data_IF_283393710535
#
_entry.id   IF_283393710535
#
_cell.length_a   1.000
_cell.length_b   1.000
_cell.length_c   1.000
_cell.angle_alpha   90.00
_cell.angle_beta   90.00
_cell.angle_gamma   90.00
#
_symmetry.space_group_name_H-M   'P 1'
#
loop_
_entity.id
_entity.type
_entity.pdbx_description
1 polymer ?
#
# COMPACT_ATOMS: atom_id res chain seq x y z
N UNK A 1 40.11 -29.98 7.31
CA UNK A 1 38.35 -30.83 7.11
C UNK A 1 37.74 -29.52 7.57
N UNK A 2 37.63 -28.64 8.68
CA UNK A 2 36.68 -27.54 9.21
C UNK A 2 36.39 -26.41 7.66
N UNK A 3 37.46 -26.10 7.65
CA UNK A 3 37.17 -25.05 6.26
C UNK A 3 36.08 -25.64 5.31
N UNK A 4 36.65 -26.64 4.52
CA UNK A 4 35.41 -27.18 3.60
C UNK A 4 34.00 -27.16 3.82
N UNK A 5 33.90 -27.76 5.49
CA UNK A 5 32.79 -27.65 5.75
C UNK A 5 31.86 -26.82 6.48
N UNK A 6 32.42 -25.59 6.53
CA UNK A 6 32.37 -23.86 6.54
C UNK A 6 32.21 -23.47 5.61
N UNK A 7 32.33 -23.80 4.38
CA UNK A 7 32.17 -22.97 2.85
C UNK A 7 30.93 -23.96 2.33
N UNK A 8 31.00 -25.17 3.10
CA UNK A 8 29.60 -26.04 2.60
C UNK A 8 28.47 -25.32 3.12
N UNK A 9 28.61 -24.95 4.56
CA UNK A 9 27.41 -24.34 5.20
C UNK A 9 27.04 -22.83 4.70
N UNK A 10 28.29 -21.86 4.97
CA UNK A 10 27.84 -20.94 3.53
C UNK A 10 27.33 -21.08 2.74
N UNK A 11 27.96 -21.75 1.94
CA UNK A 11 26.95 -21.78 0.54
C UNK A 11 25.65 -22.02 0.42
N UNK A 12 25.45 -23.21 1.28
CA UNK A 12 23.88 -23.64 1.48
C UNK A 12 22.96 -22.45 2.42
N UNK A 13 23.55 -21.48 3.29
CA UNK A 13 22.75 -20.72 3.64
C UNK A 13 22.73 -19.20 2.55
N UNK A 14 24.03 -19.15 1.75
CA UNK A 14 23.63 -17.70 0.96
C UNK A 14 22.62 -18.52 -0.58
N UNK A 15 22.84 -19.95 -0.71
CA UNK A 15 21.67 -20.57 -1.61
C UNK A 15 20.09 -20.45 -0.92
N UNK A 16 19.95 -20.47 0.36
CA UNK A 16 18.61 -20.19 1.17
C UNK A 16 17.98 -18.73 1.26
N UNK A 17 19.05 -17.81 1.48
CA UNK A 17 18.96 -16.11 1.43
C UNK A 17 18.36 -16.04 0.31
N UNK A 18 19.14 -16.23 -0.86
CA UNK A 18 18.52 -16.22 -2.62
C UNK A 18 17.40 -16.92 -2.61
N UNK A 19 16.74 -18.14 -2.38
CA UNK A 19 15.70 -18.80 -3.19
C UNK A 19 14.71 -17.79 -1.84
N UNK A 20 14.76 -17.29 -0.90
CA UNK A 20 14.00 -16.66 -0.19
C UNK A 20 13.72 -15.26 -0.35
N UNK A 21 14.85 -14.28 -1.13
CA UNK A 21 14.63 -13.37 -1.72
C UNK A 21 13.96 -13.48 -3.25
N UNK A 22 14.00 -14.57 -3.88
CA UNK A 22 13.57 -15.15 -5.32
C UNK A 22 11.89 -15.24 -4.59
N UNK A 23 11.45 -15.97 -4.16
CA UNK A 23 10.19 -16.61 -3.32
C UNK A 23 9.53 -14.75 -2.90
N UNK A 24 10.12 -13.90 -2.14
CA UNK A 24 9.59 -12.68 -2.15
C UNK A 24 9.42 -11.71 -3.33
N UNK A 25 10.35 -12.15 -4.20
CA UNK A 25 9.95 -11.19 -5.29
C UNK A 25 9.09 -11.64 -6.26
N UNK A 26 8.86 -13.15 -6.38
CA UNK A 26 7.97 -13.69 -7.44
C UNK A 26 6.42 -13.39 -6.44
N UNK A 27 6.29 -13.61 -4.98
CA UNK A 27 5.02 -13.61 -4.15
C UNK A 27 4.74 -12.21 -4.40
N UNK A 28 5.25 -11.16 -4.26
CA UNK A 28 5.42 -9.57 -4.10
C UNK A 28 4.44 -9.28 -3.21
N UNK A 29 3.57 -9.73 -1.58
CA UNK A 29 2.41 -9.59 -1.08
C UNK A 29 2.19 -7.98 -1.16
N UNK A 30 3.18 -7.18 -0.94
CA UNK A 30 2.96 -5.83 -1.19
C UNK A 30 2.53 -4.87 -2.25
N UNK A 31 3.03 -5.49 -3.83
CA UNK A 31 2.47 -5.13 -4.50
C UNK A 31 3.57 -4.07 -4.81
N UNK A 32 4.78 -4.11 -4.52
CA UNK A 32 5.78 -2.89 -4.89
C UNK A 32 6.63 -3.01 -5.92
N UNK A 33 6.03 -3.84 -6.73
CA UNK A 33 6.86 -4.57 -8.25
C UNK A 33 5.78 -4.52 -9.63
N UNK A 34 4.55 -5.24 -8.53
CA UNK A 34 3.24 -5.55 -9.84
C UNK A 34 2.31 -5.43 -9.09
N UNK A 35 0.96 -4.73 -9.74
CA UNK A 35 -0.38 -4.99 -9.56
C UNK A 35 -0.85 -6.31 -9.40
N UNK A 36 -1.64 -7.60 -8.90
CA UNK A 36 -2.64 -8.40 -9.25
C UNK A 36 -3.31 -8.57 -8.77
N UNK A 37 -4.78 -8.53 -9.44
CA UNK A 37 -6.29 -8.64 -9.17
C UNK A 37 -6.56 -8.91 -8.22
N UNK A 38 -6.21 -10.45 -7.56
CA UNK A 38 -7.02 -11.05 -7.33
C UNK A 38 -6.17 -11.04 -5.45
N UNK A 39 -5.18 -9.75 -4.79
CA UNK A 39 -4.94 -9.98 -3.68
C UNK A 39 -5.53 -9.74 -2.63
N UNK A 40 -5.94 -10.47 -2.17
CA UNK A 40 -6.55 -10.31 -0.08
C UNK A 40 -5.68 -9.17 0.65
N UNK A 41 -6.06 -8.00 1.00
CA UNK A 41 -5.84 -6.98 1.53
C UNK A 41 -5.24 -7.79 3.20
N UNK A 42 -4.09 -8.28 3.57
CA UNK A 42 -3.94 -8.83 4.86
C UNK A 42 -3.82 -7.55 5.74
N UNK A 43 -3.03 -6.42 5.02
CA UNK A 43 -3.10 -4.95 5.88
C UNK A 43 -2.74 -3.97 4.21
N UNK A 44 -4.04 -3.17 4.53
CA UNK A 44 -4.40 -2.16 3.62
C UNK A 44 -3.04 -1.30 3.12
N UNK A 45 -2.38 -0.98 4.67
CA UNK A 45 -1.10 0.29 4.84
C UNK A 45 -0.20 0.04 4.45
N UNK A 46 0.21 -1.56 4.17
CA UNK A 46 1.44 -1.73 3.79
C UNK A 46 1.46 -2.10 1.92
N UNK A 47 -0.12 -2.65 1.43
CA UNK A 47 -0.18 -3.01 0.00
C UNK A 47 -0.54 -0.95 -0.49
N UNK A 48 -1.42 -0.25 -0.15
CA UNK A 48 -1.81 1.26 -0.35
C UNK A 48 -0.12 1.74 -0.96
N UNK A 49 0.73 1.63 -0.50
CA UNK A 49 2.10 2.33 -1.52
C UNK A 49 2.63 1.71 -2.70
N UNK A 50 2.14 0.19 -2.80
CA UNK A 50 2.47 -0.45 -3.92
C UNK A 50 1.54 -0.40 -5.19
N UNK A 51 -0.05 0.34 -4.83
CA UNK A 51 -0.87 0.07 -5.21
C UNK A 51 -0.69 1.82 -6.15
N UNK A 52 -0.34 2.86 -5.43
CA UNK A 52 -0.32 3.69 -5.51
C UNK A 52 1.16 4.34 -6.49
N UNK A 53 2.01 3.42 -6.94
CA UNK A 53 3.01 3.19 -7.17
C UNK A 53 2.60 2.69 -8.75
N UNK A 54 2.09 1.32 -8.60
CA UNK A 54 1.79 0.31 -9.72
C UNK A 54 0.57 0.54 -10.10
N UNK A 55 -0.58 0.96 -9.81
CA UNK A 55 -1.94 0.68 -10.03
C UNK A 55 -1.78 1.87 -11.43
N UNK A 56 -2.85 1.62 -12.66
CA UNK A 56 -3.29 2.77 -13.68
C UNK A 56 -4.52 3.51 -12.96
N UNK A 57 -4.65 4.42 -12.21
CA UNK A 57 -5.48 5.19 -12.20
C UNK A 57 -5.46 6.33 -12.93
N UNK A 58 -6.93 7.25 -12.61
CA UNK A 58 -6.97 9.13 -12.20
C UNK A 58 -7.93 9.45 -12.03
N UNK A 59 -8.61 8.67 -10.73
CA UNK A 59 -9.27 8.85 -9.60
C UNK A 59 -9.22 7.84 -8.66
N UNK A 60 -9.09 8.76 -6.97
CA UNK A 60 -8.79 8.06 -5.23
C UNK A 60 -9.94 8.20 -4.95
N UNK A 61 -10.05 7.17 -4.50
CA UNK A 61 -11.23 7.42 -2.99
C UNK A 61 -10.20 6.72 -1.97
N UNK A 62 -10.22 7.56 -0.95
CA UNK A 62 -9.34 7.56 -0.04
C UNK A 62 -10.59 7.21 1.63
N UNK A 63 -10.13 6.54 2.45
CA UNK A 63 -11.35 6.75 3.49
C UNK A 63 -11.14 5.46 4.60
N UNK A 64 -11.58 5.50 5.56
CA UNK A 64 -11.93 4.38 6.87
C UNK A 64 -12.20 2.59 6.31
N UNK A 65 -12.59 2.22 7.21
CA UNK A 65 -13.02 0.72 6.63
C UNK A 65 -14.43 1.28 6.34
N UNK A 66 -15.23 1.99 7.04
CA UNK A 66 -16.59 2.31 5.93
C UNK A 66 -16.92 2.35 4.69
N UNK A 67 -15.74 3.04 3.75
CA UNK A 67 -15.61 2.54 2.38
C UNK A 67 -15.33 1.47 1.97
N UNK A 68 -14.88 -0.03 2.80
CA UNK A 68 -14.16 -0.82 2.23
C UNK A 68 -14.98 -1.41 1.39
N UNK A 69 -16.46 -1.73 1.55
CA UNK A 69 -17.53 -2.48 0.96
C UNK A 69 -18.19 -1.25 -0.09
N UNK A 70 -17.47 -0.54 -0.43
CA UNK A 70 -17.91 0.22 -1.70
C UNK A 70 -17.62 -0.51 -2.91
N UNK A 71 -18.55 -0.99 -3.53
CA UNK A 71 -18.32 -1.38 -4.87
C UNK A 71 -17.64 -0.42 -5.87
N UNK A 72 -16.71 -0.61 -6.62
CA UNK A 72 -15.63 -0.18 -7.25
C UNK A 72 -16.43 0.35 -8.92
N UNK A 73 -17.11 -0.80 -9.30
CA UNK A 73 -17.32 -1.13 -10.37
C UNK A 73 -18.70 0.02 -10.44
N UNK A 74 -19.24 -0.29 -9.75
CA UNK A 74 -20.47 1.09 -9.67
C UNK A 74 -20.15 2.03 -9.50
N UNK A 75 -19.00 2.65 -8.67
CA UNK A 75 -18.21 3.47 -8.34
C UNK A 75 -17.88 4.36 -10.19
N UNK A 76 -17.57 3.36 -10.51
CA UNK A 76 -16.92 3.80 -11.73
C UNK A 76 -18.08 4.18 -12.89
N UNK A 77 -19.15 3.07 -13.25
CA UNK A 77 -20.12 3.58 -13.79
C UNK A 77 -20.73 4.90 -13.77
N UNK A 78 -20.97 5.69 -12.40
CA UNK A 78 -21.40 6.60 -11.70
C UNK A 78 -20.88 7.87 -12.27
N UNK A 79 -19.50 7.41 -11.92
CA UNK A 79 -18.12 9.50 -11.54
C UNK A 79 -17.43 9.37 -12.73
N UNK A 80 -17.22 7.43 -13.72
CA UNK A 80 -16.12 7.67 -14.42
C UNK A 80 -14.76 7.16 -13.97
N UNK A 81 -13.97 7.22 -15.15
CA UNK A 81 -12.79 7.14 -14.56
C UNK A 81 -11.74 5.82 -14.08
N UNK A 82 -10.57 6.24 -14.12
CA UNK A 82 -10.20 4.55 -13.02
C UNK A 82 -9.73 4.44 -11.66
N UNK A 83 -10.92 4.34 -11.13
CA UNK A 83 -10.65 4.47 -9.20
C UNK A 83 -9.81 3.33 -9.12
N UNK A 84 -9.24 4.35 -7.99
CA UNK A 84 -8.04 3.62 -6.76
C UNK A 84 -8.60 3.73 -5.71
N UNK A 85 -9.48 2.54 -4.59
CA UNK A 85 -9.35 2.68 -3.68
C UNK A 85 -8.67 2.58 -2.65
N UNK A 86 -8.39 3.69 -1.51
CA UNK A 86 -7.44 3.27 -0.55
C UNK A 86 -8.26 3.33 0.31
N UNK A 87 -8.56 2.00 1.66
CA UNK A 87 -9.44 1.76 2.73
C UNK A 87 -8.14 2.13 3.51
N UNK A 88 -8.26 2.56 5.41
CA UNK A 88 -7.32 1.58 6.33
C UNK A 88 -7.84 1.64 7.71
N UNK A 89 -8.22 0.61 8.08
CA UNK A 89 -8.83 0.89 9.40
C UNK A 89 -8.27 2.53 10.04
N UNK A 90 -9.44 2.87 10.83
CA UNK A 90 -9.18 4.17 11.46
C UNK A 90 -7.96 5.33 10.56
N UNK A 91 -8.19 5.32 9.83
CA UNK A 91 -7.23 6.35 9.05
C UNK A 91 -7.45 7.90 9.44
N UNK A 92 -6.12 8.08 9.67
CA UNK A 92 -6.00 10.19 10.46
C UNK A 92 -5.95 10.87 9.40
N UNK A 93 -5.88 12.25 9.83
CA UNK A 93 -6.04 13.34 9.03
C UNK A 93 -4.37 13.03 8.51
N UNK A 94 -3.55 13.37 9.73
CA UNK A 94 -2.19 12.92 9.15
C UNK A 94 -1.59 12.14 8.06
N UNK A 95 -2.43 10.62 7.96
CA UNK A 95 -2.35 9.83 7.36
C UNK A 95 -3.37 10.12 5.92
N UNK A 96 -4.08 10.82 6.02
CA UNK A 96 -4.78 11.10 4.50
C UNK A 96 -3.91 12.41 3.87
N UNK A 97 -3.36 13.12 4.82
CA UNK A 97 -2.10 14.09 3.85
C UNK A 97 -1.46 13.42 3.66
N UNK A 98 -0.58 12.44 4.18
CA UNK A 98 0.61 11.90 3.49
C UNK A 98 0.11 11.34 2.36
N UNK A 99 -1.06 10.30 2.00
CA UNK A 99 -1.56 9.76 1.53
C UNK A 99 -1.62 10.43 -0.15
N UNK A 100 -2.41 12.07 -0.09
CA UNK A 100 -2.49 12.94 -1.00
C UNK A 100 -1.49 13.82 -1.13
N UNK A 101 -0.45 13.57 -0.41
CA UNK A 101 0.84 14.33 -1.14
C UNK A 101 1.52 13.65 -1.87
N UNK A 102 1.61 12.08 -1.59
CA UNK A 102 2.14 11.32 -2.18
C UNK A 102 1.88 11.44 -3.87
N UNK A 103 0.33 10.89 -3.80
CA UNK A 103 -0.12 10.71 -5.08
C UNK A 103 0.08 11.79 -5.61
N UNK A 104 -0.31 13.37 -5.42
CA UNK A 104 -0.48 14.12 -6.21
C UNK A 104 1.35 14.90 -6.77
N UNK A 105 2.41 13.96 -5.81
CA UNK A 105 3.57 14.05 -6.33
C UNK A 105 3.65 13.17 -7.68
N UNK A 106 3.25 11.87 -7.42
CA UNK A 106 2.99 10.96 -8.80
C UNK A 106 2.40 11.40 -10.09
N UNK A 107 1.17 12.53 -9.62
CA UNK A 107 0.64 12.91 -10.53
C UNK A 107 -0.36 12.50 -11.46
N UNK A 108 -0.94 11.50 -11.06
CA UNK A 108 -1.65 10.60 -11.94
C UNK A 108 -3.40 10.75 -11.89
N UNK A 109 -3.33 10.99 -10.42
CA UNK A 109 -4.73 11.74 -10.33
C UNK A 109 -5.35 13.28 -10.41
N UNK A 110 -6.62 12.58 -11.14
CA UNK A 110 -7.41 14.26 -11.76
C UNK A 110 -8.16 14.59 -10.59
N UNK A 111 -9.19 13.60 -10.00
CA UNK A 111 -10.13 13.11 -9.08
C UNK A 111 -10.18 12.73 -7.75
N UNK A 112 -10.01 13.66 -6.40
CA UNK A 112 -10.01 12.80 -5.28
C UNK A 112 -11.07 12.89 -4.66
N UNK A 113 -11.52 12.23 -3.65
CA UNK A 113 -12.43 11.92 -3.56
C UNK A 113 -12.26 11.07 -1.88
N UNK A 114 -12.68 12.19 -0.67
CA UNK A 114 -12.32 11.52 0.24
C UNK A 114 -13.30 11.91 1.20
N UNK A 115 -13.40 10.57 2.11
CA UNK A 115 -14.39 10.21 2.49
C UNK A 115 -14.03 10.58 4.31
N UNK A 116 -14.49 11.96 4.94
CA UNK A 116 -14.34 12.22 6.21
C UNK A 116 -15.26 11.54 7.35
N UNK A 117 -14.63 10.35 8.51
CA UNK A 117 -15.62 10.02 9.05
C UNK A 117 -15.65 10.96 10.12
N UNK A 118 -17.06 10.79 10.89
CA UNK A 118 -17.25 11.56 12.14
C UNK A 118 -16.28 12.01 13.24
N UNK A 119 -15.30 10.61 13.37
CA UNK A 119 -14.22 10.74 14.41
C UNK A 119 -13.08 11.27 13.94
N UNK A 120 -12.79 12.05 12.81
CA UNK A 120 -11.61 12.55 12.44
C UNK A 120 -11.80 14.11 12.52
N UNK A 121 -13.02 14.32 13.08
CA UNK A 121 -13.27 15.75 13.69
C UNK A 121 -13.04 15.78 15.64
N UNK A 122 -13.11 14.63 16.08
CA UNK A 122 -13.26 14.75 17.48
C UNK A 122 -11.90 14.82 17.98
N UNK A 123 -11.62 15.99 19.07
CA UNK A 123 -10.20 16.30 19.09
C UNK A 123 -9.12 15.48 19.82
N UNK A 124 -9.27 14.67 20.09
CA UNK A 124 -8.50 14.28 22.12
C UNK A 124 -7.72 13.01 21.08
N UNK A 125 -7.82 12.29 20.26
CA UNK A 125 -7.02 10.87 20.45
C UNK A 125 -6.39 10.38 19.05
N UNK A 126 -6.68 10.91 17.92
CA UNK A 126 -6.36 10.48 16.27
C UNK A 126 -5.17 11.07 15.81
N UNK A 127 -5.14 12.27 15.83
CA UNK A 127 -4.37 13.28 15.00
C UNK A 127 -2.65 12.79 15.02
N UNK A 128 -2.28 11.88 16.33
CA UNK A 128 -0.76 11.79 16.12
C UNK A 128 -0.93 10.24 15.36
N UNK A 129 -1.62 9.79 15.26
CA UNK A 129 -1.16 7.94 14.66
C UNK A 129 -0.89 7.97 12.98
N UNK A 130 0.13 8.52 12.90
CA UNK A 130 0.65 7.98 11.89
C UNK A 130 1.08 6.60 11.82
N UNK A 131 0.70 6.10 10.80
CA UNK A 131 0.57 4.19 10.73
C UNK A 131 1.31 3.86 9.44
N UNK A 132 1.43 4.55 8.69
CA UNK A 132 2.04 4.16 7.66
C UNK A 132 3.65 4.15 7.32
N UNK A 133 3.92 3.45 6.92
CA UNK A 133 5.06 3.03 7.15
C UNK A 133 6.32 4.03 5.57
N UNK A 134 7.30 4.64 6.17
CA UNK A 134 7.59 5.77 5.55
C UNK A 134 8.18 5.42 4.58
N UNK A 135 9.42 4.34 4.70
CA UNK A 135 10.38 3.91 3.70
C UNK A 135 9.21 3.03 2.73
N UNK A 136 7.61 3.09 2.52
CA UNK A 136 7.43 2.64 1.47
C UNK A 136 6.92 3.21 0.15
N UNK A 137 6.74 4.59 1.73
CA UNK A 137 6.43 6.00 0.69
C UNK A 137 7.45 6.49 -0.30
N UNK A 138 8.73 6.53 0.28
CA UNK A 138 9.64 6.70 -0.33
C UNK A 138 10.19 6.43 -1.79
N UNK A 139 10.64 7.10 -2.47
CA UNK A 139 10.90 6.53 -3.80
C UNK A 139 12.61 5.88 -4.10
N UNK A 140 13.46 5.82 -2.61
CA UNK A 140 14.28 4.97 -2.55
C UNK A 140 14.21 3.57 -2.33
N UNK A 141 14.64 3.16 -3.35
CA UNK A 141 14.62 1.17 -2.97
C UNK A 141 15.63 0.77 -2.11
#
# INVERSE_FOLDING_TARGET
MAKKWLLRLLALTMALVMLMCLCAWCIDPYMLYRVRDNQYLLNSRLVTPGLIKNYDYDTVLIGSSMIQNTDMQRFRDTLGGRPLKITTGAISLTEIQKLTDKIGEIGRAKHYYICLDQYLFAPEKWDDMDRFPDYLLDDNP
#
